data_IF_555837171251
#
_entry.id   IF_555837171251
#
_cell.length_a   1.000
_cell.length_b   1.000
_cell.length_c   1.000
_cell.angle_alpha   90.00
_cell.angle_beta   90.00
_cell.angle_gamma   90.00
#
_symmetry.space_group_name_H-M   'P 1'
#
loop_
_entity.id
_entity.type
_entity.pdbx_description
1 polymer ?
#
# COMPACT_ATOMS: atom_id res chain seq x y z
N UNK A 1 -9.07 4.33 10.88
CA UNK A 1 -8.88 4.61 9.37
C UNK A 1 -10.67 3.96 8.45
N UNK A 2 -10.69 2.84 8.59
CA UNK A 2 -11.73 2.89 8.07
C UNK A 2 -13.22 3.35 8.28
N UNK A 3 -13.83 3.89 9.92
CA UNK A 3 -14.65 4.06 9.71
C UNK A 3 -14.62 5.65 9.68
N UNK A 4 -13.62 6.15 9.62
CA UNK A 4 -13.31 7.95 8.82
C UNK A 4 -13.07 7.93 7.62
N UNK A 5 -13.06 7.29 7.05
CA UNK A 5 -13.43 6.85 5.21
C UNK A 5 -14.99 6.89 5.17
N UNK A 6 -15.71 5.77 5.72
CA UNK A 6 -17.24 5.70 5.86
C UNK A 6 -17.87 7.01 6.31
N UNK A 7 -17.55 7.75 7.59
CA UNK A 7 -18.26 8.95 7.61
C UNK A 7 -17.55 9.83 6.61
N UNK A 8 -16.83 9.69 5.78
CA UNK A 8 -16.57 10.81 4.82
C UNK A 8 -17.39 10.56 3.59
N UNK A 9 -17.60 9.14 3.23
CA UNK A 9 -18.57 9.02 2.49
C UNK A 9 -17.53 8.44 1.54
N UNK A 10 -16.43 7.59 1.59
CA UNK A 10 -15.42 7.08 0.69
C UNK A 10 -15.92 5.84 0.55
N UNK A 11 -16.21 4.97 -0.70
CA UNK A 11 -16.43 3.52 -0.79
C UNK A 11 -14.81 3.19 -0.79
N UNK A 12 -13.88 3.82 -1.51
CA UNK A 12 -12.31 3.11 -2.01
C UNK A 12 -11.40 3.39 -1.12
N UNK A 13 -10.81 2.89 0.21
CA UNK A 13 -9.35 3.55 0.69
C UNK A 13 -8.28 3.16 -0.54
N UNK A 14 -7.39 3.57 -1.02
CA UNK A 14 -5.93 4.02 -1.84
C UNK A 14 -5.01 2.98 -1.08
N UNK A 15 -5.25 2.42 -0.33
CA UNK A 15 -4.48 1.19 0.47
C UNK A 15 -4.46 0.05 1.35
N UNK A 16 -3.74 -0.87 1.28
CA UNK A 16 -2.64 -0.43 2.01
C UNK A 16 -1.33 -0.51 0.64
N UNK A 17 -0.04 -0.51 0.82
CA UNK A 17 0.83 -0.26 0.36
C UNK A 17 1.64 -1.58 0.64
N UNK A 18 1.82 -2.35 -0.50
CA UNK A 18 2.21 -4.08 -0.35
C UNK A 18 4.19 -3.27 -0.27
N UNK A 19 4.55 -3.22 -1.37
CA UNK A 19 5.45 -2.37 -1.75
C UNK A 19 5.99 -1.05 -2.41
N UNK A 20 7.37 -0.77 -2.08
CA UNK A 20 8.83 -1.58 -2.15
C UNK A 20 9.19 -2.37 -0.83
N UNK A 21 9.37 -3.43 -1.91
CA UNK A 21 9.98 -4.35 -0.87
C UNK A 21 11.33 -4.30 -0.28
N UNK A 22 11.32 -2.70 0.26
CA UNK A 22 12.97 -2.01 0.14
C UNK A 22 14.24 -2.82 -0.54
N UNK A 23 13.94 -2.90 -1.88
CA UNK A 23 15.42 -3.83 -2.58
C UNK A 23 16.38 -2.52 -2.62
N UNK A 24 16.31 -1.56 -2.33
CA UNK A 24 16.94 -0.20 -2.29
C UNK A 24 16.56 0.70 -0.87
N UNK A 25 17.01 0.95 -0.37
CA UNK A 25 16.72 1.71 0.76
C UNK A 25 16.61 2.97 0.20
N UNK A 26 17.28 3.66 -0.78
CA UNK A 26 16.97 5.05 -1.59
C UNK A 26 15.60 5.50 -2.61
N UNK A 27 14.95 4.16 -1.92
CA UNK A 27 13.41 4.23 -2.72
C UNK A 27 11.93 4.94 -1.99
N UNK A 28 12.12 6.19 -2.44
CA UNK A 28 11.13 7.43 -1.92
C UNK A 28 10.17 6.64 -1.62
N UNK A 29 9.83 5.78 -1.85
CA UNK A 29 8.25 5.16 -1.30
C UNK A 29 7.84 3.91 -0.16
N UNK A 30 9.29 3.55 0.27
CA UNK A 30 9.68 2.55 0.95
C UNK A 30 8.88 3.38 2.30
N UNK A 31 9.07 4.33 2.87
CA UNK A 31 8.39 4.33 3.93
C UNK A 31 6.56 4.48 4.10
N UNK A 32 6.03 4.15 2.60
CA UNK A 32 4.47 3.24 2.70
C UNK A 32 4.22 2.07 2.91
N UNK A 33 5.21 1.50 2.85
CA UNK A 33 5.28 0.10 3.21
C UNK A 33 5.94 -0.57 4.29
N UNK A 34 5.22 -1.64 4.87
CA UNK A 34 5.49 -2.29 6.13
C UNK A 34 7.24 -2.78 6.41
N UNK A 35 7.88 -3.74 5.74
CA UNK A 35 9.11 -4.27 5.20
C UNK A 35 9.61 -4.54 4.35
N UNK A 36 10.67 -5.19 4.45
CA UNK A 36 11.04 -5.57 3.20
C UNK A 36 11.01 -7.23 3.12
N UNK A 37 10.96 -7.36 4.41
CA UNK A 37 10.58 -9.09 4.64
C UNK A 37 8.78 -9.53 3.75
N UNK A 38 8.65 -10.13 2.65
CA UNK A 38 7.59 -10.50 2.41
C UNK A 38 6.60 -11.49 2.96
N UNK A 39 6.76 -11.99 4.11
CA UNK A 39 5.74 -11.92 4.97
C UNK A 39 5.13 -11.60 6.03
N UNK A 40 5.56 -10.89 6.71
CA UNK A 40 5.79 -9.56 7.40
C UNK A 40 4.51 -8.74 6.38
N UNK A 41 5.51 -8.02 5.85
CA UNK A 41 4.40 -7.50 4.78
C UNK A 41 2.58 -8.22 3.89
N UNK A 42 2.76 -9.06 4.33
CA UNK A 42 1.74 -10.47 3.97
C UNK A 42 0.59 -10.26 5.20
N UNK A 43 1.20 -10.21 6.22
CA UNK A 43 0.28 -10.62 8.12
C UNK A 43 0.12 -8.51 7.69
N UNK A 44 0.85 -8.12 7.66
CA UNK A 44 0.54 -6.37 7.88
C UNK A 44 -0.32 -5.92 6.94
N UNK A 45 -0.59 -6.05 5.91
CA UNK A 45 -1.46 -5.78 4.57
C UNK A 45 -2.82 -6.81 5.24
N UNK A 46 -2.89 -7.79 5.42
CA UNK A 46 -4.35 -8.99 6.14
C UNK A 46 -4.86 -7.72 7.21
N UNK A 47 -4.01 -7.56 8.18
CA UNK A 47 -4.70 -7.03 9.15
C UNK A 47 -5.61 -5.81 9.21
N UNK A 48 -4.54 -4.96 8.15
CA UNK A 48 -4.86 -3.44 7.66
C UNK A 48 -6.01 -3.69 6.76
N UNK A 49 -6.06 -4.83 5.75
CA UNK A 49 -7.24 -4.71 4.88
C UNK A 49 -8.36 -5.20 5.60
N UNK A 50 -8.64 -5.97 6.50
CA UNK A 50 -9.73 -6.31 6.89
C UNK A 50 -10.44 -5.05 8.71
N UNK A 51 -9.53 -4.33 8.95
CA UNK A 51 -9.86 -3.27 9.61
C UNK A 51 -10.41 -1.80 8.82
N UNK A 52 -10.35 -2.05 8.06
CA UNK A 52 -11.03 -1.07 6.96
C UNK A 52 -12.00 -1.77 6.51
N UNK A 53 -11.95 -2.94 5.98
CA UNK A 53 -13.22 -3.65 5.37
C UNK A 53 -14.45 -3.63 6.38
N UNK A 54 -14.42 -3.95 7.43
CA UNK A 54 -14.76 -3.93 8.65
C UNK A 54 -15.46 -2.94 9.25
N UNK A 55 -15.33 -1.53 8.43
CA UNK A 55 -15.86 -0.69 8.56
C UNK A 55 -16.97 -0.05 7.44
N UNK A 56 -17.03 -1.19 6.51
CA UNK A 56 -17.66 -1.07 5.40
C UNK A 56 -16.97 -0.21 3.52
N UNK A 57 -15.66 -0.45 4.00
CA UNK A 57 -15.15 0.26 2.90
C UNK A 57 -13.90 -0.22 2.53
N UNK A 58 -14.05 -0.55 0.98
CA UNK A 58 -12.96 -1.53 0.01
C UNK A 58 -11.67 -0.94 0.38
N UNK A 59 -10.90 -1.63 0.68
CA UNK A 59 -9.72 -1.75 0.46
C UNK A 59 -8.88 -1.65 -1.09
N UNK A 60 -8.20 -0.79 -1.43
CA UNK A 60 -6.98 -1.33 -2.34
C UNK A 60 -5.61 -1.31 -2.46
N UNK A 61 -5.37 -2.82 -2.62
CA UNK A 61 -4.18 -3.21 -2.14
C UNK A 61 -3.71 -2.76 -3.13
N UNK A 62 -1.67 -1.91 -3.46
CA UNK A 62 -1.12 -1.16 -4.05
C UNK A 62 0.44 -1.04 -3.64
N UNK A 63 1.10 -1.02 -4.78
CA UNK A 63 1.42 -1.50 -6.56
C UNK A 63 0.82 -2.46 -6.32
N UNK A 64 0.58 -3.56 -7.64
CA UNK A 64 0.22 -4.56 -7.66
C UNK A 64 1.83 -4.81 -8.34
N UNK A 65 2.77 -5.74 -7.42
CA UNK A 65 4.19 -5.39 -7.32
C UNK A 65 5.24 -4.77 -8.46
N UNK A 66 6.26 -4.81 -8.26
CA UNK A 66 7.66 -4.19 -8.80
C UNK A 66 7.56 -2.41 -8.69
N UNK A 67 7.33 -2.00 -8.03
CA UNK A 67 7.20 -1.16 -7.98
C UNK A 67 8.50 -0.30 -6.74
N UNK A 68 9.50 -0.77 -6.79
CA UNK A 68 10.72 -0.87 -6.15
C UNK A 68 11.44 0.59 -6.43
N UNK A 69 11.50 1.44 -7.50
CA UNK A 69 12.26 2.68 -8.29
C UNK A 69 11.02 3.24 -8.48
N UNK A 70 11.18 5.01 -7.92
CA UNK A 70 10.66 6.32 -8.07
C UNK A 70 10.92 7.07 -8.78
N UNK A 71 12.56 6.62 -9.35
CA UNK A 71 12.91 7.29 -10.55
C UNK A 71 12.93 6.74 -12.01
N UNK A 72 12.29 7.11 -12.79
CA UNK A 72 12.06 6.54 -13.89
C UNK A 72 10.78 5.50 -14.30
N UNK A 73 9.61 6.22 -13.03
CA UNK A 73 8.44 5.07 -12.81
C UNK A 73 7.76 4.99 -13.87
N UNK A 74 7.64 6.08 -14.90
CA UNK A 74 7.01 6.19 -15.89
C UNK A 74 7.94 5.54 -17.46
N UNK A 75 6.95 5.00 -18.38
CA UNK A 75 7.22 5.16 -19.34
C UNK A 75 7.43 6.45 -20.37
N UNK A 76 9.14 6.53 -20.93
CA UNK A 76 9.45 8.26 -21.56
C UNK A 76 9.84 8.94 -20.50
N UNK A 77 10.19 8.52 -19.45
CA UNK A 77 11.10 9.44 -18.98
C UNK A 77 12.62 9.60 -18.67
N UNK A 78 12.95 8.89 -19.69
CA UNK A 78 14.10 9.29 -19.81
C UNK A 78 14.44 9.40 -20.97
#
# INVERSE_FOLDING_TARGET
MGSEHRGKGVTVQLGPVAGSIGRSPEGGRNWEGFSPDPYLTGVSMMHTIQGIQDAGVVACAKHLIGNEQEHFRQTGEA
#
